data_IF_350601424037
#
_entry.id   IF_350601424037
#
_cell.length_a   1.000
_cell.length_b   1.000
_cell.length_c   1.000
_cell.angle_alpha   90.00
_cell.angle_beta   90.00
_cell.angle_gamma   90.00
#
_symmetry.space_group_name_H-M   'P 1'
#
loop_
_entity.id
_entity.type
_entity.pdbx_description
1 polymer ?
#
# COMPACT_ATOMS: atom_id res chain seq x y z
N UNK A 1 -4.54 -13.26 10.96
CA UNK A 1 -4.16 -12.83 9.64
C UNK A 1 -4.79 -13.16 9.19
N UNK A 2 -4.95 -12.23 7.84
CA UNK A 2 -5.49 -12.07 6.82
C UNK A 2 -5.33 -13.37 5.54
N UNK A 3 -6.14 -14.06 4.98
CA UNK A 3 -6.17 -15.21 3.73
C UNK A 3 -5.78 -14.04 3.05
N UNK A 4 -5.33 -15.11 1.97
CA UNK A 4 -5.01 -14.40 0.39
C UNK A 4 -6.28 -14.02 -0.21
N UNK A 5 -7.05 -14.43 -0.14
CA UNK A 5 -8.49 -13.57 -0.83
C UNK A 5 -8.99 -12.66 -0.20
N UNK A 6 -9.22 -12.45 1.44
CA UNK A 6 -9.17 -11.45 1.92
C UNK A 6 -7.84 -10.12 1.73
N UNK A 7 -6.73 -9.96 1.62
CA UNK A 7 -6.09 -9.75 1.16
C UNK A 7 -6.14 -9.12 -0.05
N UNK A 8 -6.57 -10.16 -1.23
CA UNK A 8 -6.81 -9.40 -2.93
C UNK A 8 -8.11 -8.34 -3.10
N UNK A 9 -9.21 -9.33 -2.02
CA UNK A 9 -10.11 -8.07 -1.87
C UNK A 9 -9.85 -6.98 -1.16
N UNK A 10 -9.05 -6.79 -0.40
CA UNK A 10 -8.91 -5.69 0.64
C UNK A 10 -8.25 -4.67 -0.72
N UNK A 11 -7.52 -5.21 -1.37
CA UNK A 11 -6.50 -4.01 -2.00
C UNK A 11 -7.56 -3.98 -3.47
N UNK A 12 -8.38 -5.22 -4.11
CA UNK A 12 -9.47 -4.52 -5.18
C UNK A 12 -9.92 -3.43 -4.46
N UNK A 13 -10.56 -3.36 -3.50
CA UNK A 13 -11.79 -2.43 -2.90
C UNK A 13 -11.41 -0.88 -2.59
N UNK A 14 -9.80 -1.11 -2.35
CA UNK A 14 -9.12 0.17 -1.76
C UNK A 14 -9.38 1.00 -3.18
N UNK A 15 -8.52 0.32 -4.03
CA UNK A 15 -9.03 0.73 -5.82
C UNK A 15 -10.34 1.31 -6.09
N UNK A 16 -11.33 0.75 -6.04
CA UNK A 16 -12.75 0.91 -6.50
C UNK A 16 -13.17 1.86 -4.98
N UNK A 17 -13.53 2.37 -4.10
CA UNK A 17 -13.82 3.20 -3.04
C UNK A 17 -12.67 4.36 -2.49
N UNK A 18 -12.15 4.75 -3.89
CA UNK A 18 -11.13 5.75 -4.05
C UNK A 18 -10.90 6.38 -5.61
N UNK A 19 -11.21 7.48 -5.91
CA UNK A 19 -11.73 8.06 -7.15
C UNK A 19 -10.82 8.53 -7.19
N UNK A 20 -9.32 8.95 -6.53
CA UNK A 20 -8.05 9.07 -7.30
C UNK A 20 -7.09 8.06 -7.52
N UNK A 21 -7.65 6.87 -7.41
CA UNK A 21 -7.45 5.31 -7.95
C UNK A 21 -7.94 5.10 -9.05
N UNK A 22 -7.14 4.78 -10.09
CA UNK A 22 -7.64 4.84 -11.63
C UNK A 22 -7.56 3.21 -12.07
N UNK A 23 -6.49 2.47 -11.47
CA UNK A 23 -6.01 1.35 -11.89
C UNK A 23 -5.63 1.04 -10.77
N UNK A 24 -5.24 -0.50 -10.31
CA UNK A 24 -4.81 -1.13 -9.51
C UNK A 24 -3.87 -2.63 -10.26
N UNK A 25 -2.55 -2.71 -10.09
CA UNK A 25 -2.17 -3.81 -10.75
C UNK A 25 -1.35 -5.11 -9.63
N UNK A 26 -1.42 -6.16 -9.47
CA UNK A 26 -0.58 -7.08 -8.83
C UNK A 26 0.56 -6.83 -9.17
N UNK A 27 2.02 -7.44 -8.74
CA UNK A 27 3.15 -8.02 -9.45
C UNK A 27 3.53 -8.79 -9.15
N UNK A 28 4.78 -9.11 -9.22
CA UNK A 28 6.33 -9.85 -8.48
C UNK A 28 5.64 -11.32 -8.20
N UNK A 29 6.21 -12.23 -7.17
CA UNK A 29 6.49 -13.63 -7.11
C UNK A 29 4.76 -14.13 -7.26
N UNK A 30 3.49 -13.86 -6.83
CA UNK A 30 2.22 -13.65 -6.35
C UNK A 30 1.42 -14.22 -7.98
N UNK A 31 2.42 -13.11 -8.85
CA UNK A 31 1.73 -13.78 -10.34
C UNK A 31 2.81 -14.73 -11.66
N UNK A 32 3.26 -14.49 -10.89
CA UNK A 32 4.65 -15.56 -11.84
C UNK A 32 5.01 -16.62 -11.27
N UNK A 33 4.46 -17.45 -12.76
CA UNK A 33 3.98 -19.02 -12.52
C UNK A 33 4.65 -20.20 -12.39
N UNK A 34 5.89 -19.46 -12.80
CA UNK A 34 7.62 -20.24 -12.34
C UNK A 34 8.02 -19.81 -10.82
N UNK A 35 7.38 -19.18 -10.12
CA UNK A 35 8.07 -18.81 -8.37
C UNK A 35 7.48 -19.48 -7.77
N UNK A 36 8.26 -20.53 -6.92
CA UNK A 36 7.29 -21.43 -5.63
C UNK A 36 6.85 -20.37 -4.93
N UNK A 37 5.72 -21.52 -4.82
CA UNK A 37 4.70 -20.79 -3.65
C UNK A 37 5.31 -21.16 -2.11
N UNK A 38 5.31 -20.08 -1.35
CA UNK A 38 5.64 -20.25 -0.06
C UNK A 38 4.86 -19.44 0.92
N UNK A 39 4.83 -19.71 2.27
CA UNK A 39 4.67 -18.56 3.24
C UNK A 39 5.23 -16.97 3.34
N UNK A 40 6.50 -16.90 2.72
CA UNK A 40 7.27 -15.44 2.70
C UNK A 40 6.82 -15.05 1.60
N UNK A 41 5.89 -15.14 0.52
CA UNK A 41 5.86 -14.19 -0.50
C UNK A 41 5.04 -13.51 -0.25
N UNK A 42 5.37 -12.32 -0.67
CA UNK A 42 4.62 -10.66 -0.07
C UNK A 42 3.36 -10.61 -1.07
N UNK A 43 2.61 -9.42 -0.58
CA UNK A 43 2.21 -9.06 -2.07
C UNK A 43 3.14 -7.88 -2.74
N UNK A 44 3.21 -7.47 -4.36
CA UNK A 44 3.73 -6.52 -5.19
C UNK A 44 2.56 -5.89 -5.30
N UNK A 45 2.31 -4.83 -5.19
CA UNK A 45 0.81 -3.46 -5.52
C UNK A 45 1.35 -2.42 -6.02
N UNK A 46 1.03 -2.10 -7.38
CA UNK A 46 0.74 -0.87 -7.81
C UNK A 46 -0.33 -0.25 -8.23
N UNK A 47 -0.64 0.97 -7.37
CA UNK A 47 -1.61 1.88 -7.62
C UNK A 47 -1.38 2.85 -8.39
N UNK A 48 -2.25 3.31 -9.48
CA UNK A 48 -2.23 4.11 -10.50
C UNK A 48 -3.21 5.26 -9.91
N UNK A 49 -2.88 6.62 -10.32
CA UNK A 49 -3.58 7.35 -9.34
C UNK A 49 -3.08 9.40 -9.76
N UNK A 50 -4.37 9.39 -9.78
CA UNK A 50 -4.79 11.16 -10.65
C UNK A 50 -3.72 11.74 -9.84
N UNK A 51 -3.83 11.71 -8.69
CA UNK A 51 -3.02 12.89 -7.41
C UNK A 51 -2.01 12.06 -6.66
N UNK A 52 -0.75 12.24 -6.81
CA UNK A 52 0.46 11.56 -6.25
C UNK A 52 0.34 12.24 -4.68
N UNK A 53 0.13 13.08 -4.83
CA UNK A 53 0.78 13.86 -3.58
C UNK A 53 -0.16 13.55 -2.33
N UNK A 54 -1.48 13.79 -2.77
CA UNK A 54 -2.22 13.30 -2.04
C UNK A 54 -2.27 11.84 -1.44
N UNK A 55 -1.24 10.78 -1.69
CA UNK A 55 -1.02 9.77 -1.27
C UNK A 55 0.84 9.97 -0.78
N UNK A 56 1.14 10.64 -0.73
CA UNK A 56 3.00 10.35 -0.52
C UNK A 56 3.15 11.88 0.46
N UNK A 57 2.19 12.70 1.01
CA UNK A 57 2.48 13.52 1.89
C UNK A 57 1.52 13.18 3.07
N UNK A 58 0.34 12.06 3.38
CA UNK A 58 -0.31 12.02 4.01
C UNK A 58 -0.70 10.18 3.62
N UNK A 59 0.46 9.35 4.85
CA UNK A 59 0.24 7.83 4.48
C UNK A 59 -0.72 7.15 5.41
N UNK A 60 -1.54 8.02 5.71
CA UNK A 60 -2.74 7.17 6.78
C UNK A 60 -4.03 5.97 6.07
N UNK A 61 -3.65 6.71 4.64
CA UNK A 61 -4.13 5.59 3.48
C UNK A 61 -4.08 4.13 4.08
N UNK A 62 -3.10 3.67 4.36
CA UNK A 62 -2.22 2.35 4.68
C UNK A 62 -2.49 2.16 5.87
N UNK A 63 -3.40 2.59 6.82
CA UNK A 63 -4.24 1.97 8.39
C UNK A 63 -5.29 1.13 7.45
N UNK A 64 -5.82 1.53 6.14
CA UNK A 64 -7.06 0.42 6.09
C UNK A 64 -6.40 -1.36 5.92
N UNK A 65 -5.03 -1.28 5.68
CA UNK A 65 -3.94 -2.31 5.49
C UNK A 65 -3.84 -2.96 6.98
N UNK A 66 -3.82 -2.84 8.14
CA UNK A 66 -3.68 -3.04 9.36
C UNK A 66 -3.00 -1.96 10.26
N UNK A 67 -2.36 -2.85 11.16
CA UNK A 67 -1.20 -2.20 12.02
C UNK A 67 -0.24 -2.40 11.43
N UNK A 68 0.56 -0.89 11.08
CA UNK A 68 1.92 -1.30 10.35
C UNK A 68 3.31 -1.15 11.24
N UNK A 69 3.85 -2.48 11.57
CA UNK A 69 5.14 -2.94 12.09
C UNK A 69 6.24 -1.98 11.97
N UNK A 70 6.65 -2.13 10.26
CA UNK A 70 7.54 -1.34 9.81
C UNK A 70 7.17 -0.72 8.52
N UNK A 71 7.57 0.98 8.38
CA UNK A 71 7.60 1.84 7.47
C UNK A 71 8.54 1.90 6.83
N UNK A 72 9.04 1.88 5.48
CA UNK A 72 9.94 2.38 4.80
C UNK A 72 9.20 3.12 2.98
N UNK A 73 10.08 3.53 3.02
CA UNK A 73 9.76 4.80 1.66
C UNK A 73 11.20 5.29 1.28
N UNK A 74 11.86 4.31 0.18
CA UNK A 74 13.18 4.62 -0.28
C UNK A 74 13.25 5.81 -1.39
N UNK A 75 12.00 5.94 -1.98
CA UNK A 75 11.72 7.60 -2.65
C UNK A 75 11.92 8.52 -1.65
N UNK A 76 11.16 8.60 -0.53
CA UNK A 76 10.88 9.55 0.85
C UNK A 76 12.55 10.77 1.00
N UNK A 77 12.29 11.62 0.77
CA UNK A 77 13.85 12.46 1.03
C UNK A 77 13.95 12.82 2.95
N UNK A 78 15.09 12.92 3.72
CA UNK A 78 15.80 12.28 4.77
C UNK A 78 14.41 13.09 5.86
N UNK A 79 13.38 14.23 5.24
CA UNK A 79 12.79 14.96 6.03
C UNK A 79 11.00 14.45 6.20
N UNK A 80 10.68 13.53 5.32
CA UNK A 80 9.80 12.82 5.31
C UNK A 80 9.37 11.28 6.33
N UNK A 81 9.69 12.04 7.39
CA UNK A 81 9.11 11.08 8.61
C UNK A 81 7.56 10.75 8.72
N UNK A 82 7.57 9.31 8.81
CA UNK A 82 5.68 8.65 9.26
C UNK A 82 6.14 8.73 10.80
N UNK A 83 5.18 9.50 11.30
CA UNK A 83 4.50 9.65 11.97
C UNK A 83 3.03 9.47 13.02
N UNK A 84 2.80 8.13 13.46
CA UNK A 84 0.95 8.16 13.30
C UNK A 84 0.38 8.35 14.34
N UNK A 85 0.78 9.23 14.98
CA UNK A 85 0.59 10.55 15.49
C UNK A 85 0.41 11.73 15.60
N UNK A 86 0.61 11.85 14.04
CA UNK A 86 1.26 13.64 13.47
C UNK A 86 -0.34 13.82 13.08
N UNK A 87 -0.81 14.55 13.33
CA UNK A 87 -2.21 15.22 12.86
C UNK A 87 -2.39 15.99 11.89
N UNK A 88 -3.45 16.11 10.94
CA UNK A 88 -3.34 16.85 9.90
C UNK A 88 -3.17 18.21 10.29
N UNK A 89 -1.43 18.94 9.89
CA UNK A 89 -1.26 20.18 10.99
C UNK A 89 0.38 20.17 11.28
N UNK A 90 0.83 19.59 11.53
CA UNK A 90 2.51 19.49 12.02
C UNK A 90 3.15 20.13 10.64
N UNK A 91 3.33 21.10 10.84
CA UNK A 91 4.21 22.21 10.56
C UNK A 91 4.68 23.10 11.13
#
# INVERSE_FOLDING_TARGET
MRSESEMLALIVHTAQNDDRIRAVMLNGSRVNPRASRDIFQDFDVIYFVTDLASFTNNHRWLERFGELMILQMPDAGPEQTWDPHSGPGGG
#
